data_IF_612028231891
#
_entry.id   IF_612028231891
#
_cell.length_a   1.000
_cell.length_b   1.000
_cell.length_c   1.000
_cell.angle_alpha   90.00
_cell.angle_beta   90.00
_cell.angle_gamma   90.00
#
_symmetry.space_group_name_H-M   'P 1'
#
loop_
_entity.id
_entity.type
_entity.pdbx_description
1 polymer ?
#
# COMPACT_ATOMS: atom_id res chain seq x y z
N UNK A 1 61.08 -13.57 -10.96
CA UNK A 1 61.34 -13.23 -12.18
C UNK A 1 60.42 -13.65 -13.58
N UNK A 2 59.26 -12.91 -13.65
CA UNK A 2 59.32 -11.20 -14.21
C UNK A 2 58.42 -11.98 -15.31
N UNK A 3 58.13 -11.19 -16.24
CA UNK A 3 56.98 -9.70 -15.81
C UNK A 3 55.99 -9.60 -16.85
N UNK A 4 54.59 -8.91 -16.15
CA UNK A 4 53.70 -8.20 -16.90
C UNK A 4 53.18 -8.76 -18.65
N UNK A 5 51.82 -8.52 -18.47
CA UNK A 5 51.64 -7.96 -19.65
C UNK A 5 49.84 -7.49 -19.43
N UNK A 6 49.81 -5.82 -19.03
CA UNK A 6 48.93 -5.36 -18.07
C UNK A 6 48.17 -5.08 -19.93
N UNK A 7 46.61 -5.00 -20.14
CA UNK A 7 45.85 -4.72 -21.01
C UNK A 7 44.81 -3.37 -20.43
N UNK A 8 45.41 -2.58 -20.15
CA UNK A 8 44.96 -1.30 -19.75
C UNK A 8 43.23 -1.20 -20.09
N UNK A 9 42.28 -1.20 -19.22
CA UNK A 9 40.97 -0.81 -19.54
C UNK A 9 40.47 0.34 -18.49
N UNK A 10 40.44 1.99 -19.46
CA UNK A 10 40.45 3.12 -19.30
C UNK A 10 39.51 3.06 -19.17
N UNK A 11 38.94 3.34 -17.61
CA UNK A 11 38.08 3.14 -17.03
C UNK A 11 37.69 5.12 -17.24
N UNK A 12 36.64 5.90 -17.90
CA UNK A 12 36.30 7.14 -18.07
C UNK A 12 35.82 7.46 -16.21
N UNK A 13 36.21 8.48 -15.55
CA UNK A 13 35.91 8.98 -14.57
C UNK A 13 34.45 8.81 -14.38
N UNK A 14 33.52 8.13 -13.66
CA UNK A 14 32.20 8.64 -13.22
C UNK A 14 32.61 9.57 -12.10
N UNK A 15 33.14 10.55 -11.74
CA UNK A 15 33.31 11.10 -10.46
C UNK A 15 33.09 12.50 -10.64
N UNK A 16 31.75 12.97 -12.25
CA UNK A 16 31.50 14.50 -12.72
C UNK A 16 30.01 14.60 -11.73
N UNK A 17 29.41 13.30 -12.20
CA UNK A 17 27.50 13.27 -11.83
C UNK A 17 27.91 13.67 -10.41
N UNK A 18 28.51 12.66 -9.27
CA UNK A 18 28.44 12.84 -7.76
C UNK A 18 28.65 14.39 -7.35
N UNK A 19 29.27 15.48 -7.86
CA UNK A 19 29.31 16.65 -7.29
C UNK A 19 28.29 17.51 -8.34
N UNK A 20 27.73 17.03 -9.18
CA UNK A 20 26.83 17.28 -9.80
C UNK A 20 25.48 17.31 -9.28
N UNK A 21 25.32 16.15 -8.96
CA UNK A 21 23.91 15.87 -8.41
C UNK A 21 23.97 16.31 -6.75
N UNK A 22 25.09 16.23 -6.17
CA UNK A 22 24.94 16.91 -4.53
C UNK A 22 24.72 18.61 -5.05
N UNK A 23 25.59 18.92 -6.06
CA UNK A 23 24.73 20.51 -5.88
C UNK A 23 23.32 20.51 -6.27
N UNK A 24 22.88 19.79 -7.45
CA UNK A 24 21.66 19.92 -7.29
C UNK A 24 20.29 20.19 -6.14
N UNK A 25 20.98 18.56 -5.75
CA UNK A 25 20.31 18.49 -4.40
C UNK A 25 20.51 19.97 -3.01
N UNK A 26 21.57 20.33 -3.11
CA UNK A 26 21.69 21.40 -2.54
C UNK A 26 21.13 22.69 -2.89
N UNK A 27 20.95 22.74 -4.60
CA UNK A 27 20.03 23.98 -4.95
C UNK A 27 18.73 23.85 -4.29
N UNK A 28 17.84 22.31 -4.43
CA UNK A 28 16.92 21.80 -4.52
C UNK A 28 16.11 21.99 -3.09
N UNK A 29 17.43 21.55 -1.94
CA UNK A 29 16.90 21.89 -0.54
C UNK A 29 16.96 23.64 -0.08
N UNK A 30 17.65 24.31 -0.66
CA UNK A 30 17.42 25.62 -0.41
C UNK A 30 16.52 26.60 -1.04
N UNK A 31 16.12 26.15 -2.13
CA UNK A 31 14.78 26.11 -2.65
C UNK A 31 13.43 26.02 -1.67
N UNK A 32 13.60 24.96 -1.64
CA UNK A 32 12.75 24.36 -0.39
C UNK A 32 12.87 25.42 0.75
N UNK A 33 13.83 25.52 1.56
CA UNK A 33 14.00 26.32 2.57
C UNK A 33 13.59 28.00 2.14
N UNK A 34 13.95 28.43 1.33
CA UNK A 34 13.27 29.67 0.86
C UNK A 34 11.97 30.06 0.60
N UNK A 35 11.52 28.80 0.19
CA UNK A 35 9.96 29.09 0.00
C UNK A 35 9.07 28.29 1.09
N UNK A 36 9.49 27.69 2.21
CA UNK A 36 9.25 27.65 3.55
C UNK A 36 9.33 29.06 4.17
N UNK A 37 10.22 29.48 4.57
CA UNK A 37 10.84 31.35 4.57
C UNK A 37 9.60 32.27 4.18
N UNK A 38 9.10 31.73 3.22
CA UNK A 38 8.45 32.87 1.91
C UNK A 38 7.02 32.46 2.97
N UNK A 39 6.18 31.11 3.19
CA UNK A 39 5.37 30.69 3.62
C UNK A 39 5.43 31.02 5.28
N UNK A 40 6.04 30.78 5.83
CA UNK A 40 6.24 31.41 7.02
C UNK A 40 6.23 33.46 7.60
N UNK A 41 6.90 33.73 6.92
CA UNK A 41 6.55 35.09 6.43
C UNK A 41 5.08 36.05 5.75
N UNK A 42 4.82 35.17 5.34
CA UNK A 42 3.49 35.42 4.73
C UNK A 42 2.35 34.53 5.87
N UNK A 43 2.59 33.79 6.43
CA UNK A 43 2.20 33.84 8.35
C UNK A 43 1.94 34.72 8.78
N UNK A 44 3.11 35.03 9.30
CA UNK A 44 3.18 36.18 10.33
C UNK A 44 2.56 37.46 9.73
N UNK A 45 3.03 37.72 8.42
CA UNK A 45 1.78 39.11 7.72
C UNK A 45 0.67 39.08 8.54
N UNK A 46 -0.01 37.74 7.69
CA UNK A 46 -1.44 37.60 8.45
C UNK A 46 -1.53 37.40 9.63
N UNK A 47 -1.03 36.86 10.51
CA UNK A 47 -1.26 36.99 11.81
C UNK A 47 -0.57 38.52 12.71
N UNK A 48 -0.10 39.19 12.27
CA UNK A 48 0.02 40.82 12.36
C UNK A 48 -1.29 41.95 11.84
N UNK A 49 -1.44 41.14 10.72
CA UNK A 49 -2.53 42.32 9.98
C UNK A 49 -3.79 42.09 10.90
N UNK A 50 -3.91 40.65 11.04
CA UNK A 50 -5.35 40.17 12.32
C UNK A 50 -4.96 41.49 13.34
N UNK A 51 -4.01 40.85 14.09
CA UNK A 51 -4.18 41.58 15.55
C UNK A 51 -4.34 43.32 14.81
N UNK A 52 -3.74 43.68 14.27
CA UNK A 52 -4.21 45.60 13.64
C UNK A 52 -5.47 45.58 13.42
N UNK A 53 -6.14 44.75 12.97
CA UNK A 53 -7.90 44.59 12.45
C UNK A 53 -8.44 44.27 13.92
N UNK A 54 -8.56 44.05 14.56
CA UNK A 54 -9.22 43.27 15.79
C UNK A 54 -8.77 44.93 16.81
N UNK A 55 -7.63 45.04 16.82
CA UNK A 55 -7.39 46.59 17.81
C UNK A 55 -8.24 47.86 17.14
N UNK A 56 -8.23 47.89 15.85
CA UNK A 56 -9.12 48.86 15.20
C UNK A 56 -10.19 48.68 15.36
N UNK A 57 -10.68 47.41 15.44
CA UNK A 57 -12.33 46.96 15.70
C UNK A 57 -12.48 47.52 17.20
N UNK A 58 -11.22 47.00 18.19
CA UNK A 58 -11.81 47.48 19.59
C UNK A 58 -11.66 49.11 20.06
N UNK A 59 -10.88 49.54 19.22
CA UNK A 59 -10.39 51.28 19.63
C UNK A 59 -11.90 51.86 18.92
N UNK A 60 -12.72 51.08 17.86
CA UNK A 60 -13.94 51.54 17.15
C UNK A 60 -14.80 51.68 18.39
N UNK A 61 -15.47 50.44 19.14
CA UNK A 61 -16.14 49.83 20.15
C UNK A 61 -15.82 51.00 21.24
N UNK A 62 -14.37 51.30 21.77
CA UNK A 62 -14.13 52.01 22.90
C UNK A 62 -14.75 53.30 22.23
N UNK A 63 -14.31 53.74 21.02
CA UNK A 63 -15.41 55.36 20.60
C UNK A 63 -16.92 55.18 20.83
N UNK A 64 -16.95 54.28 20.06
CA UNK A 64 -18.66 54.18 20.50
C UNK A 64 -19.05 53.87 21.54
N UNK A 65 -18.28 53.64 22.48
CA UNK A 65 -18.91 53.57 23.89
C UNK A 65 -18.63 55.25 24.26
N UNK A 66 -17.57 55.58 24.44
CA UNK A 66 -17.01 57.37 24.93
C UNK A 66 -18.27 58.21 24.15
N UNK A 67 -18.25 58.13 22.52
CA UNK A 67 -20.09 58.64 22.34
C UNK A 67 -20.97 58.28 22.79
N UNK A 68 -21.15 57.42 23.67
CA UNK A 68 -22.40 57.03 24.07
C UNK A 68 -22.34 56.97 25.80
N UNK A 69 -21.60 57.31 26.52
CA UNK A 69 -21.40 57.87 27.75
C UNK A 69 -21.40 59.15 27.74
N UNK A 70 -20.78 59.97 26.50
CA UNK A 70 -21.25 61.56 26.75
C UNK A 70 -22.40 61.82 26.95
N UNK A 71 -23.82 61.32 26.77
CA UNK A 71 -25.04 61.32 26.84
C UNK A 71 -25.48 60.91 27.93
N UNK A 72 -25.43 61.07 29.24
CA UNK A 72 -25.86 60.46 30.37
C UNK A 72 -27.50 61.50 30.26
N UNK A 73 -28.60 60.62 30.44
CA UNK A 73 -29.72 60.66 30.15
C UNK A 73 -30.43 61.49 31.46
N UNK A 74 -31.71 62.49 31.07
CA UNK A 74 -32.51 62.96 32.16
C UNK A 74 -33.93 62.45 32.01
N UNK A 75 -34.03 61.22 33.15
CA UNK A 75 -35.69 61.23 33.94
C UNK A 75 -36.92 60.94 33.13
N UNK A 76 -37.64 59.40 33.13
CA UNK A 76 -38.09 59.37 33.83
C UNK A 76 -38.98 57.83 33.46
N UNK A 77 -38.83 57.11 34.20
CA UNK A 77 -39.92 55.50 33.71
C UNK A 77 -41.34 55.98 35.03
N UNK A 78 -42.25 54.89 34.30
CA UNK A 78 -42.53 53.89 35.14
C UNK A 78 -43.48 52.68 33.91
N UNK A 79 -43.02 51.38 34.19
CA UNK A 79 -44.34 50.72 34.75
C UNK A 79 -45.01 49.79 33.30
N UNK A 80 -44.54 48.73 32.79
CA UNK A 80 -45.49 47.52 32.69
C UNK A 80 -46.00 47.09 31.88
N UNK A 81 -46.20 46.78 30.55
CA UNK A 81 -47.16 45.55 30.12
C UNK A 81 -47.11 44.84 29.29
N UNK A 82 -46.92 43.35 29.52
CA UNK A 82 -46.46 42.06 28.28
C UNK A 82 -47.89 42.22 27.22
N UNK A 83 -47.09 42.34 26.35
CA UNK A 83 -48.34 41.40 25.12
C UNK A 83 -47.32 41.70 23.68
N UNK A 84 -47.53 40.02 23.08
CA UNK A 84 -46.77 39.68 22.22
C UNK A 84 -47.49 40.51 21.06
N UNK A 85 -47.20 40.57 20.17
CA UNK A 85 -48.03 40.65 18.57
C UNK A 85 -47.08 41.37 17.16
N UNK A 86 -47.15 40.07 16.71
CA UNK A 86 -46.67 40.41 15.15
C UNK A 86 -47.25 41.59 14.35
N UNK A 87 -46.50 42.22 13.62
CA UNK A 87 -47.15 43.17 12.62
C UNK A 87 -46.75 42.45 11.31
N UNK A 88 -47.64 42.91 10.22
CA UNK A 88 -47.75 42.54 9.24
C UNK A 88 -47.02 43.17 8.34
N UNK A 89 -46.77 42.56 7.12
CA UNK A 89 -46.13 43.15 5.42
C UNK A 89 -47.42 43.80 5.21
N UNK A 90 -47.07 44.80 4.75
CA UNK A 90 -46.86 45.85 3.27
C UNK A 90 -45.52 46.54 2.91
N UNK A 91 -45.98 46.70 1.99
CA UNK A 91 -46.65 46.58 0.35
C UNK A 91 -45.89 47.15 -0.67
N UNK A 92 -45.77 46.62 -1.63
CA UNK A 92 -44.67 46.95 -3.02
C UNK A 92 -45.65 47.78 -3.37
N UNK A 93 -45.17 48.97 -3.83
CA UNK A 93 -45.42 50.06 -4.23
C UNK A 93 -44.77 49.99 -6.30
N UNK A 94 -46.28 49.63 -6.63
CA UNK A 94 -45.96 49.84 -8.10
C UNK A 94 -46.52 51.58 -8.59
N UNK A 95 -45.87 52.09 -9.47
CA UNK A 95 -45.90 53.65 -10.30
C UNK A 95 -47.70 53.58 -10.67
N UNK A 96 -47.39 54.80 -10.41
CA UNK A 96 -48.36 55.18 -11.72
C UNK A 96 -48.22 56.81 -11.91
N UNK A 97 -47.78 57.29 -12.66
CA UNK A 97 -47.88 58.27 -13.69
C UNK A 97 -49.68 59.49 -14.05
N UNK A 98 -49.51 60.24 -13.16
CA UNK A 98 -49.66 61.43 -14.67
C UNK A 98 -50.63 62.80 -13.76
N UNK A 99 -50.26 63.88 -14.48
CA UNK A 99 -50.87 65.19 -14.35
C UNK A 99 -50.60 65.99 -13.29
N UNK A 100 -49.45 66.93 -14.05
CA UNK A 100 -49.73 68.72 -14.20
C UNK A 100 -50.79 69.23 -13.37
N UNK A 101 -49.78 70.27 -12.52
CA UNK A 101 -51.03 71.39 -12.23
C UNK A 101 -49.17 72.25 -12.18
N UNK A 102 -49.09 73.55 -13.03
CA UNK A 102 -48.78 74.80 -12.80
C UNK A 102 -49.15 75.93 -12.10
N UNK A 103 -48.19 76.46 -10.83
CA UNK A 103 -48.29 77.63 -10.65
C UNK A 103 -47.44 77.66 -9.94
N UNK A 104 -46.32 78.45 -10.09
CA UNK A 104 -46.05 80.00 -10.38
C UNK A 104 -46.25 81.13 -8.82
N UNK A 105 -45.09 80.97 -8.07
CA UNK A 105 -45.29 82.51 -7.75
C UNK A 105 -43.89 82.48 -6.84
N UNK A 106 -42.76 82.57 -7.12
CA UNK A 106 -42.12 83.61 -6.34
C UNK A 106 -42.08 84.71 -4.98
N UNK A 107 -41.30 84.75 -4.12
CA UNK A 107 -41.70 85.76 -2.62
C UNK A 107 -41.78 85.70 -1.59
N UNK A 108 -41.99 85.30 -0.54
CA UNK A 108 -41.40 86.04 0.73
C UNK A 108 -40.61 85.46 1.85
N UNK A 109 -39.32 85.77 2.46
CA UNK A 109 -39.07 86.11 3.16
C UNK A 109 -38.89 86.79 4.45
N UNK A 110 -39.99 85.79 5.62
CA UNK A 110 -39.71 86.40 7.43
C UNK A 110 -40.49 85.22 7.85
N UNK A 111 -39.82 85.12 8.48
CA UNK A 111 -39.81 84.91 10.10
C UNK A 111 -41.14 83.59 10.61
N UNK A 112 -41.09 82.54 10.54
CA UNK A 112 -41.94 81.51 11.17
C UNK A 112 -41.25 79.65 10.40
N UNK A 113 -40.22 79.27 10.89
CA UNK A 113 -40.20 77.78 10.63
C UNK A 113 -40.96 77.06 11.14
N UNK A 114 -42.28 76.33 10.21
CA UNK A 114 -43.55 76.08 10.95
C UNK A 114 -43.10 74.94 12.09
N UNK A 115 -44.03 75.17 12.79
CA UNK A 115 -43.75 73.55 13.62
C UNK A 115 -43.32 72.10 13.05
N UNK A 116 -44.11 72.06 11.94
CA UNK A 116 -44.44 71.32 10.80
C UNK A 116 -43.27 71.20 10.00
N UNK A 117 -42.05 72.46 9.53
CA UNK A 117 -41.19 72.25 8.77
C UNK A 117 -39.69 71.96 9.74
N UNK A 118 -39.81 72.70 11.19
CA UNK A 118 -39.26 71.75 12.28
C UNK A 118 -39.07 70.51 12.69
N UNK A 119 -40.27 69.65 12.56
CA UNK A 119 -40.68 68.79 12.64
C UNK A 119 -39.83 67.98 11.45
N UNK A 120 -40.25 68.30 10.43
CA UNK A 120 -39.75 67.34 9.30
C UNK A 120 -38.53 67.50 8.91
N UNK A 121 -37.81 68.74 9.11
CA UNK A 121 -35.99 68.91 9.18
C UNK A 121 -35.46 68.15 10.19
N UNK A 122 -36.20 67.76 11.15
CA UNK A 122 -35.71 66.33 12.69
C UNK A 122 -36.10 65.18 11.62
N UNK A 123 -36.76 64.84 11.35
CA UNK A 123 -37.27 63.49 10.65
C UNK A 123 -35.86 63.09 10.06
N UNK A 124 -35.84 63.99 8.59
CA UNK A 124 -34.33 64.19 7.68
C UNK A 124 -33.40 64.01 8.24
N UNK A 125 -32.72 64.90 9.77
CA UNK A 125 -31.82 64.35 10.48
C UNK A 125 -31.91 62.95 11.56
N UNK A 126 -33.04 62.40 11.54
CA UNK A 126 -32.91 61.09 12.21
C UNK A 126 -32.65 60.16 10.91
N UNK A 127 -33.22 60.48 9.76
CA UNK A 127 -32.89 59.95 8.41
C UNK A 127 -31.67 59.85 8.32
N UNK A 128 -30.86 60.47 8.14
CA UNK A 128 -29.80 61.02 7.40
C UNK A 128 -28.86 59.89 8.74
N UNK A 129 -28.95 60.58 9.93
CA UNK A 129 -28.10 59.84 11.25
C UNK A 129 -28.71 58.12 11.05
N UNK A 130 -29.51 57.83 10.73
CA UNK A 130 -29.58 56.44 10.50
C UNK A 130 -28.64 56.04 9.48
N UNK A 131 -29.25 56.74 8.28
CA UNK A 131 -28.30 56.44 7.05
C UNK A 131 -26.54 56.33 7.10
N UNK A 132 -26.24 57.14 8.02
CA UNK A 132 -24.76 57.30 8.50
C UNK A 132 -24.43 56.16 8.99
N UNK A 133 -25.36 56.00 10.05
CA UNK A 133 -24.70 54.75 11.52
C UNK A 133 -24.60 53.43 10.07
N UNK A 134 -25.65 53.23 9.36
CA UNK A 134 -25.76 52.11 8.43
C UNK A 134 -24.55 51.81 7.11
N UNK A 135 -24.33 53.36 6.80
CA UNK A 135 -23.25 52.95 6.20
C UNK A 135 -21.45 52.18 6.76
N UNK A 136 -21.95 53.26 8.02
CA UNK A 136 -20.58 52.49 8.85
C UNK A 136 -20.30 51.28 9.08
N UNK A 137 -21.74 50.62 9.25
CA UNK A 137 -21.74 49.29 9.59
C UNK A 137 -21.44 48.36 8.07
N UNK A 138 -22.04 48.89 7.07
CA UNK A 138 -21.78 48.78 5.98
C UNK A 138 -20.09 48.57 5.32
N UNK A 139 -19.51 49.53 5.79
CA UNK A 139 -18.05 49.93 5.55
C UNK A 139 -17.27 48.86 6.04
N UNK A 140 -17.72 48.19 7.84
CA UNK A 140 -17.47 47.76 8.76
C UNK A 140 -17.25 45.67 8.17
N UNK A 141 -18.40 45.74 7.11
CA UNK A 141 -18.96 44.47 7.20
C UNK A 141 -18.01 44.25 5.93
N UNK A 142 -17.91 45.37 4.75
CA UNK A 142 -16.89 45.16 3.59
C UNK A 142 -15.59 44.67 4.02
N UNK A 143 -14.75 45.93 5.34
CA UNK A 143 -13.70 45.30 5.61
C UNK A 143 -13.50 43.91 6.00
N UNK A 144 -14.80 43.43 6.74
CA UNK A 144 -14.45 41.89 7.58
C UNK A 144 -14.25 41.01 6.35
N UNK A 145 -15.41 41.24 5.21
CA UNK A 145 -15.39 40.14 4.17
C UNK A 145 -14.08 39.90 3.35
N UNK A 146 -13.45 41.57 3.37
CA UNK A 146 -12.26 41.80 2.18
C UNK A 146 -11.32 40.76 3.05
N UNK A 147 -10.86 41.19 3.89
CA UNK A 147 -9.93 40.30 4.99
C UNK A 147 -10.58 39.04 5.12
N UNK A 148 -11.55 38.56 4.69
CA UNK A 148 -11.63 36.89 4.50
C UNK A 148 -11.76 36.40 3.79
N UNK A 149 -11.90 37.34 2.10
CA UNK A 149 -11.70 36.99 0.87
C UNK A 149 -9.89 36.76 0.93
N UNK A 150 -9.19 37.58 1.58
CA UNK A 150 -7.51 37.07 1.34
C UNK A 150 -7.11 36.06 2.24
N UNK A 151 -7.64 36.23 3.00
CA UNK A 151 -7.20 34.97 4.13
C UNK A 151 -7.64 33.19 3.66
N UNK A 152 -8.85 33.42 2.37
CA UNK A 152 -9.32 32.36 1.66
C UNK A 152 -8.42 31.97 0.48
N UNK A 153 -7.85 33.37 -0.44
CA UNK A 153 -6.87 33.18 -1.34
C UNK A 153 -5.32 32.63 -1.12
N UNK A 154 -5.00 33.23 0.36
CA UNK A 154 -3.75 32.90 0.91
C UNK A 154 -3.83 30.99 1.33
N UNK A 155 -5.09 30.79 1.55
CA UNK A 155 -5.27 29.11 2.22
C UNK A 155 -5.46 28.52 0.82
N UNK A 156 -5.93 29.30 -0.19
CA UNK A 156 -6.24 28.95 -1.73
C UNK A 156 -4.50 28.13 -2.42
N UNK A 157 -3.67 29.20 -2.33
CA UNK A 157 -2.59 29.06 -2.30
C UNK A 157 -1.67 28.31 -1.60
N UNK A 158 -1.36 27.92 -0.76
CA UNK A 158 -1.22 26.72 0.32
C UNK A 158 -1.38 25.15 -0.39
N UNK A 159 -2.92 25.57 -0.51
CA UNK A 159 -3.26 23.90 -1.23
C UNK A 159 -2.71 23.58 -2.21
N UNK A 160 -2.65 24.52 -3.01
CA UNK A 160 -2.05 24.57 -4.76
C UNK A 160 -0.82 24.25 -4.72
N UNK A 161 0.02 25.04 -3.48
CA UNK A 161 1.36 24.33 -3.72
C UNK A 161 1.67 22.84 -2.90
N UNK A 162 0.29 22.16 -2.24
CA UNK A 162 0.85 20.76 -1.32
C UNK A 162 0.30 20.44 -2.67
N UNK A 163 -0.68 20.12 -3.27
CA UNK A 163 -1.09 19.08 -4.31
C UNK A 163 0.32 19.53 -5.33
N UNK A 164 0.85 20.26 -5.77
CA UNK A 164 2.01 20.24 -6.64
C UNK A 164 2.86 19.57 -5.51
N UNK A 165 3.49 19.76 -4.63
CA UNK A 165 4.30 18.82 -3.84
C UNK A 165 3.87 17.35 -4.29
N UNK A 166 2.83 16.94 -3.70
CA UNK A 166 2.62 15.70 -3.56
C UNK A 166 2.20 15.05 -5.10
N UNK A 167 1.46 15.85 -5.92
CA UNK A 167 1.78 15.08 -7.43
C UNK A 167 3.71 14.92 -7.93
N UNK A 168 4.60 15.73 -7.34
CA UNK A 168 5.97 15.22 -7.30
C UNK A 168 6.74 14.34 -6.79
N UNK A 169 5.74 14.24 -5.61
CA UNK A 169 6.42 12.69 -4.89
C UNK A 169 5.62 11.71 -5.40
N UNK A 170 4.56 11.54 -5.88
CA UNK A 170 3.82 10.20 -6.64
C UNK A 170 4.80 10.01 -8.21
N UNK A 171 5.04 10.89 -8.14
CA UNK A 171 5.68 10.90 -9.23
C UNK A 171 7.05 9.78 -9.33
N UNK A 172 7.74 10.45 -8.17
CA UNK A 172 9.12 10.16 -7.54
C UNK A 172 8.75 8.71 -7.34
N UNK A 173 7.70 8.53 -6.57
CA UNK A 173 7.25 6.82 -6.16
C UNK A 173 7.04 5.82 -6.84
N UNK A 174 6.53 6.41 -8.11
CA UNK A 174 6.25 5.54 -9.04
C UNK A 174 7.43 5.14 -10.20
N UNK A 175 8.47 5.84 -10.21
CA UNK A 175 9.69 5.82 -10.84
C UNK A 175 10.68 4.97 -9.96
N UNK A 176 10.74 4.77 -8.29
CA UNK A 176 11.10 3.90 -7.50
C UNK A 176 10.62 2.68 -7.19
N UNK A 177 8.88 2.62 -7.21
CA UNK A 177 8.48 1.58 -8.03
C UNK A 177 8.87 0.76 -9.13
N UNK A 178 8.81 1.54 -10.35
CA UNK A 178 9.63 0.85 -11.28
C UNK A 178 11.01 0.24 -11.32
N UNK A 179 11.88 1.25 -10.35
CA UNK A 179 13.49 0.21 -10.23
C UNK A 179 13.17 -0.91 -9.63
N UNK A 180 12.74 -0.97 -8.36
CA UNK A 180 12.20 -1.99 -7.87
C UNK A 180 11.48 -3.24 -8.54
N UNK A 181 10.35 -2.90 -9.07
CA UNK A 181 10.15 -3.53 -10.24
C UNK A 181 11.19 -4.49 -11.17
N UNK A 182 12.05 -3.63 -11.61
CA UNK A 182 12.96 -4.34 -12.60
C UNK A 182 13.91 -5.25 -11.91
N UNK A 183 14.40 -4.80 -10.73
CA UNK A 183 15.48 -5.75 -9.49
C UNK A 183 14.73 -6.93 -9.15
N UNK A 184 13.12 -6.98 -9.00
CA UNK A 184 12.89 -8.20 -8.25
C UNK A 184 12.70 -8.95 -9.35
N UNK A 185 12.41 -8.38 -10.88
CA UNK A 185 12.16 -9.18 -12.04
C UNK A 185 13.89 -10.29 -12.26
N UNK A 186 14.71 -9.32 -12.29
CA UNK A 186 16.24 -10.03 -12.29
C UNK A 186 16.32 -11.00 -11.08
N UNK A 187 16.18 -9.99 -10.17
CA UNK A 187 16.59 -11.54 -9.04
C UNK A 187 15.66 -12.80 -9.01
N UNK A 188 14.34 -12.54 -9.54
CA UNK A 188 13.68 -13.77 -9.74
C UNK A 188 14.20 -14.82 -10.97
N UNK A 189 14.57 -14.39 -11.84
CA UNK A 189 15.05 -14.81 -13.20
C UNK A 189 17.05 -15.30 -12.64
N UNK A 190 17.33 -14.98 -11.65
CA UNK A 190 18.81 -15.25 -10.57
C UNK A 190 18.40 -16.47 -10.01
N UNK A 191 16.78 -16.78 -9.77
CA UNK A 191 16.69 -17.54 -8.63
C UNK A 191 16.23 -18.65 -9.56
N UNK A 192 15.23 -18.83 -10.37
CA UNK A 192 14.97 -19.91 -11.02
C UNK A 192 16.08 -19.96 -12.20
N UNK A 193 17.25 -19.36 -12.46
CA UNK A 193 18.72 -19.57 -12.97
C UNK A 193 19.32 -20.44 -11.77
N UNK A 194 19.57 -20.35 -10.91
CA UNK A 194 20.25 -20.71 -9.47
C UNK A 194 19.53 -22.60 -9.31
N UNK A 195 18.35 -22.45 -9.50
CA UNK A 195 17.21 -23.51 -9.05
C UNK A 195 17.32 -24.30 -10.42
N UNK A 196 17.47 -24.03 -11.64
CA UNK A 196 17.51 -24.52 -12.32
C UNK A 196 18.90 -25.53 -12.43
N UNK A 197 20.50 -24.75 -11.94
CA UNK A 197 21.39 -25.62 -12.08
C UNK A 197 21.57 -26.45 -11.11
N UNK A 198 20.82 -26.14 -9.57
CA UNK A 198 21.15 -27.14 -8.31
C UNK A 198 20.08 -28.16 -8.99
N UNK A 199 18.89 -28.20 -9.86
CA UNK A 199 18.57 -29.43 -10.15
C UNK A 199 19.17 -29.92 -11.48
N UNK A 200 19.92 -29.43 -12.25
CA UNK A 200 20.80 -30.39 -13.19
C UNK A 200 22.23 -31.25 -12.32
N UNK A 201 22.14 -30.23 -11.77
CA UNK A 201 23.61 -31.26 -10.17
C UNK A 201 23.07 -32.03 -9.39
N UNK A 202 21.91 -32.24 -9.05
CA UNK A 202 21.13 -32.98 -8.50
C UNK A 202 20.73 -34.47 -9.16
N UNK A 203 20.19 -34.34 -10.75
CA UNK A 203 20.11 -34.59 -11.78
C UNK A 203 21.71 -35.88 -11.92
N UNK A 204 21.96 -35.35 -12.46
CA UNK A 204 23.90 -35.59 -12.52
C UNK A 204 24.40 -36.58 -11.52
N UNK A 205 23.96 -35.99 -9.81
CA UNK A 205 24.39 -36.77 -9.39
C UNK A 205 23.19 -38.20 -8.74
N UNK A 206 22.36 -38.20 -9.39
CA UNK A 206 21.25 -39.55 -9.43
C UNK A 206 21.95 -40.44 -10.59
N UNK A 207 22.25 -39.75 -11.63
CA UNK A 207 22.60 -40.55 -12.73
C UNK A 207 24.37 -41.06 -12.58
N UNK A 208 25.21 -40.51 -11.50
CA UNK A 208 25.70 -41.19 -11.29
C UNK A 208 25.86 -42.28 -10.20
N UNK A 209 24.36 -42.94 -10.01
CA UNK A 209 23.92 -43.54 -8.60
C UNK A 209 24.40 -42.92 -7.12
N UNK A 210 24.47 -41.81 -7.17
CA UNK A 210 24.54 -41.16 -5.51
C UNK A 210 23.56 -40.48 -5.46
N UNK A 211 23.17 -40.50 -4.34
CA UNK A 211 21.92 -39.78 -3.31
C UNK A 211 22.19 -39.08 -2.04
N UNK A 212 21.75 -37.74 -1.65
CA UNK A 212 22.49 -37.16 -0.85
C UNK A 212 21.76 -37.49 -0.02
N UNK A 213 22.79 -37.70 1.34
CA UNK A 213 21.94 -38.23 2.82
C UNK A 213 22.13 -36.98 4.02
N UNK A 214 21.36 -36.31 4.42
CA UNK A 214 21.22 -35.40 5.37
C UNK A 214 21.05 -36.11 6.87
N UNK A 215 21.41 -35.00 7.71
CA UNK A 215 20.61 -35.34 9.21
C UNK A 215 19.10 -35.08 8.68
N UNK A 216 18.61 -35.75 9.23
CA UNK A 216 16.79 -36.10 9.39
C UNK A 216 15.72 -34.95 9.91
N UNK A 217 16.82 -34.21 10.76
CA UNK A 217 16.79 -33.21 12.28
C UNK A 217 16.57 -31.93 11.62
N UNK A 218 15.58 -31.86 10.77
CA UNK A 218 14.67 -30.04 10.53
C UNK A 218 13.55 -31.00 10.32
N UNK A 219 13.35 -30.83 11.81
CA UNK A 219 11.47 -31.01 12.57
C UNK A 219 11.14 -29.84 11.88
N UNK A 220 10.48 -30.13 11.13
CA UNK A 220 8.85 -29.37 10.83
C UNK A 220 8.07 -28.60 12.14
N UNK A 221 8.55 -28.29 13.19
CA UNK A 221 8.23 -27.74 14.31
C UNK A 221 8.58 -26.19 15.19
N UNK A 222 8.35 -25.06 14.15
CA UNK A 222 8.62 -23.89 14.50
C UNK A 222 7.89 -23.27 13.94
N UNK A 223 6.63 -23.31 14.00
CA UNK A 223 5.58 -22.89 13.62
C UNK A 223 5.48 -21.61 15.33
N UNK A 224 5.38 -20.26 15.46
CA UNK A 224 4.87 -19.49 16.24
C UNK A 224 5.26 -19.89 18.30
N UNK A 225 6.38 -19.47 18.59
CA UNK A 225 6.14 -18.94 19.84
C UNK A 225 6.80 -17.45 19.77
N UNK A 226 6.36 -16.84 20.58
CA UNK A 226 6.14 -15.30 20.36
C UNK A 226 7.63 -14.85 20.94
N UNK A 227 7.39 -13.00 20.78
CA UNK A 227 8.61 -12.41 20.94
C UNK A 227 8.74 -12.18 22.59
N UNK A 228 10.21 -12.31 22.38
CA UNK A 228 11.02 -10.74 23.25
C UNK A 228 12.57 -10.95 23.86
N UNK A 229 12.85 -10.26 23.91
CA UNK A 229 14.30 -10.17 24.97
C UNK A 229 15.70 -10.29 24.68
N UNK A 230 16.21 -9.98 24.36
CA UNK A 230 17.81 -9.58 24.63
C UNK A 230 18.88 -10.76 24.85
N UNK A 231 20.09 -10.51 23.82
CA UNK A 231 21.01 -11.22 24.48
C UNK A 231 22.02 -11.92 22.87
N UNK A 232 22.80 -11.14 22.76
CA UNK A 232 23.49 -11.55 21.98
C UNK A 232 23.93 -13.25 21.78
N UNK A 233 23.45 -14.26 21.46
CA UNK A 233 24.31 -15.41 20.64
C UNK A 233 24.37 -15.90 19.70
N UNK A 234 25.17 -15.40 19.01
CA UNK A 234 25.38 -15.57 17.06
C UNK A 234 25.65 -17.39 17.76
N UNK A 235 24.94 -18.32 17.77
CA UNK A 235 24.68 -19.47 17.62
C UNK A 235 24.54 -19.19 15.82
N UNK A 236 25.47 -19.34 14.97
CA UNK A 236 25.18 -20.17 13.44
C UNK A 236 24.62 -21.11 13.37
N UNK A 237 23.42 -21.55 13.95
CA UNK A 237 22.69 -22.75 13.22
C UNK A 237 23.75 -23.49 11.98
N UNK A 238 24.38 -23.79 12.33
CA UNK A 238 25.58 -24.49 11.18
C UNK A 238 24.47 -25.62 10.13
N UNK A 239 25.16 -25.03 8.73
CA UNK A 239 24.24 -25.90 7.93
C UNK A 239 24.34 -27.52 8.00
N UNK A 240 23.16 -28.13 7.98
CA UNK A 240 22.91 -29.54 8.45
C UNK A 240 23.90 -30.37 7.18
N UNK A 241 24.95 -31.41 7.71
CA UNK A 241 25.48 -31.92 7.51
C UNK A 241 25.10 -33.14 6.44
N UNK A 242 25.57 -32.56 4.96
CA UNK A 242 24.65 -33.85 4.06
C UNK A 242 26.23 -34.47 3.52
N UNK A 243 25.85 -35.35 2.99
CA UNK A 243 26.91 -36.74 2.43
C UNK A 243 26.05 -37.59 1.34
N UNK A 244 27.13 -37.72 0.19
CA UNK A 244 26.98 -38.35 -0.76
C UNK A 244 27.38 -39.85 -0.45
N UNK A 245 25.70 -40.94 -1.05
CA UNK A 245 26.42 -42.21 -0.67
C UNK A 245 25.49 -42.80 -2.08
N UNK A 246 25.91 -44.31 -2.38
CA UNK A 246 25.43 -44.69 -3.03
C UNK A 246 23.75 -45.08 -2.97
N UNK A 247 22.89 -45.20 -3.87
CA UNK A 247 21.75 -45.63 -3.45
C UNK A 247 21.75 -46.66 -3.07
N UNK A 248 22.43 -47.46 -3.01
CA UNK A 248 21.98 -48.76 -1.79
C UNK A 248 22.65 -48.82 -0.75
N UNK A 249 23.59 -47.58 -0.52
CA UNK A 249 23.49 -47.52 0.89
C UNK A 249 22.82 -46.32 1.38
N UNK A 250 22.06 -45.60 0.56
CA UNK A 250 21.20 -44.98 1.22
C UNK A 250 19.98 -45.76 1.67
N UNK A 251 19.49 -46.16 1.24
CA UNK A 251 18.74 -47.31 1.23
C UNK A 251 18.78 -48.75 2.86
N UNK A 252 19.85 -49.17 2.77
CA UNK A 252 20.74 -48.96 4.08
C UNK A 252 20.01 -48.23 4.95
N UNK A 253 21.14 -47.03 4.67
CA UNK A 253 21.28 -45.76 5.99
C UNK A 253 19.45 -45.94 6.34
N UNK A 254 18.33 -46.47 5.39
CA UNK A 254 17.00 -46.29 6.10
C UNK A 254 16.51 -47.23 6.91
N UNK A 255 17.23 -48.46 6.86
CA UNK A 255 16.63 -49.33 7.46
C UNK A 255 17.36 -49.34 9.24
N UNK A 256 18.30 -48.71 9.36
CA UNK A 256 18.86 -48.14 10.25
C UNK A 256 18.30 -47.26 11.55
N UNK A 257 17.11 -46.45 10.88
CA UNK A 257 16.27 -46.10 11.72
C UNK A 257 16.48 -44.66 11.70
N UNK A 258 15.91 -43.68 12.47
CA UNK A 258 16.27 -42.28 12.51
C UNK A 258 17.18 -41.87 13.32
N UNK A 259 17.79 -40.61 13.00
CA UNK A 259 18.72 -40.04 13.51
C UNK A 259 20.10 -39.26 12.36
N UNK A 260 20.67 -38.72 13.02
CA UNK A 260 21.75 -38.26 12.36
C UNK A 260 22.47 -39.06 11.43
N UNK A 261 23.71 -39.38 10.44
CA UNK A 261 24.07 -40.00 9.89
C UNK A 261 25.13 -40.52 10.63
N UNK A 262 25.80 -40.34 11.59
CA UNK A 262 27.02 -40.67 12.40
C UNK A 262 25.74 -41.83 13.08
N UNK A 263 24.40 -41.63 13.71
CA UNK A 263 23.95 -42.65 14.96
C UNK A 263 23.85 -43.17 13.93
N UNK A 264 23.11 -43.73 13.04
CA UNK A 264 22.91 -44.55 11.92
C UNK A 264 23.88 -45.39 11.66
N UNK A 265 25.37 -45.28 11.02
CA UNK A 265 26.50 -45.79 10.95
C UNK A 265 26.79 -46.31 12.59
N UNK A 266 26.41 -45.86 13.53
CA UNK A 266 27.07 -46.28 14.41
C UNK A 266 25.72 -47.73 14.82
N UNK A 267 24.94 -47.94 14.98
CA UNK A 267 23.70 -49.02 14.95
C UNK A 267 24.50 -50.12 13.92
N UNK A 268 24.73 -50.03 12.89
CA UNK A 268 25.04 -50.94 11.95
C UNK A 268 26.68 -51.39 12.61
N UNK A 269 27.32 -50.86 12.82
CA UNK A 269 28.54 -51.59 13.64
C UNK A 269 28.33 -51.87 14.73
N UNK A 270 27.41 -52.00 15.92
CA UNK A 270 26.89 -52.54 17.16
C UNK A 270 26.26 -53.71 16.29
N UNK A 271 25.47 -53.97 15.64
CA UNK A 271 24.46 -55.19 14.86
C UNK A 271 25.42 -56.13 14.38
N UNK A 272 26.37 -55.22 13.46
CA UNK A 272 27.73 -56.07 13.14
C UNK A 272 28.49 -57.12 14.18
N UNK A 273 28.79 -56.19 14.87
CA UNK A 273 29.40 -56.50 16.42
C UNK A 273 28.58 -57.75 17.34
N UNK A 274 27.71 -57.74 17.23
CA UNK A 274 26.55 -58.69 17.59
C UNK A 274 26.67 -60.14 16.94
N UNK A 275 26.58 -59.93 15.48
CA UNK A 275 26.47 -61.08 14.58
C UNK A 275 27.41 -61.66 14.69
N UNK A 276 28.79 -60.86 14.86
CA UNK A 276 30.28 -61.61 14.68
C UNK A 276 30.64 -62.42 16.38
N UNK A 277 29.77 -61.79 17.70
CA UNK A 277 29.82 -62.54 18.31
C UNK A 277 28.88 -63.99 18.71
N UNK A 278 27.61 -63.58 17.58
CA UNK A 278 26.70 -65.17 17.55
C UNK A 278 27.98 -65.85 17.11
N UNK A 279 27.96 -65.37 16.16
CA UNK A 279 29.18 -66.22 15.06
C UNK A 279 30.04 -66.99 15.55
N UNK A 280 31.19 -66.33 16.99
CA UNK A 280 31.61 -66.86 17.24
C UNK A 280 31.55 -68.39 18.15
N UNK A 281 30.54 -67.95 19.13
CA UNK A 281 29.36 -68.66 19.77
C UNK A 281 29.14 -69.67 19.18
N UNK A 282 28.63 -69.52 18.09
CA UNK A 282 28.28 -70.87 17.03
C UNK A 282 29.58 -72.05 16.91
N UNK A 283 30.62 -70.83 16.13
CA UNK A 283 31.77 -72.18 15.60
C UNK A 283 32.32 -72.48 16.96
N UNK A 284 31.95 -72.21 18.24
CA UNK A 284 33.00 -72.84 19.64
C UNK A 284 31.61 -73.90 19.32
N UNK A 285 30.40 -73.55 20.02
CA UNK A 285 29.33 -75.05 20.02
C UNK A 285 29.78 -76.12 18.73
N UNK A 286 29.90 -75.36 17.87
CA UNK A 286 30.18 -76.80 16.53
C UNK A 286 31.56 -77.68 16.63
N UNK A 287 32.66 -76.39 17.60
CA UNK A 287 33.66 -77.28 17.35
C UNK A 287 33.57 -78.28 18.83
N UNK A 288 32.88 -77.94 19.59
CA UNK A 288 32.10 -78.63 20.81
C UNK A 288 31.78 -79.97 20.52
N UNK A 289 30.98 -80.08 19.25
CA UNK A 289 29.93 -81.06 19.07
C UNK A 289 30.46 -81.94 18.30
N UNK A 290 31.47 -81.77 16.87
CA UNK A 290 32.48 -81.96 16.23
C UNK A 290 33.39 -83.20 17.11
N UNK A 291 34.01 -82.41 18.30
CA UNK A 291 34.94 -83.25 19.33
C UNK A 291 34.11 -84.37 19.79
N UNK A 292 32.27 -84.15 20.49
CA UNK A 292 31.57 -85.00 20.78
C UNK A 292 31.25 -86.01 19.93
N UNK A 293 31.19 -85.51 18.42
CA UNK A 293 30.89 -86.84 17.48
C UNK A 293 32.39 -87.92 17.19
N UNK A 294 33.53 -87.33 17.49
CA UNK A 294 34.51 -87.71 17.27
C UNK A 294 34.99 -88.69 18.64
N UNK A 295 34.74 -88.75 19.85
CA UNK A 295 34.02 -89.46 20.60
C UNK A 295 33.49 -90.43 20.62
N UNK A 296 32.03 -90.62 19.77
CA UNK A 296 30.94 -91.22 20.02
C UNK A 296 31.70 -92.59 18.67
N UNK A 297 32.48 -92.30 17.62
CA UNK A 297 32.46 -93.09 16.44
C UNK A 297 33.53 -94.40 16.55
N UNK A 298 32.92 -94.94 17.94
CA UNK A 298 33.30 -96.41 18.44
C UNK A 298 31.73 -97.18 18.67
N UNK A 299 31.31 -97.41 17.67
CA UNK A 299 30.07 -98.77 17.57
C UNK A 299 29.90 -98.88 15.91
N UNK A 300 29.56 -99.69 15.57
CA UNK A 300 29.09 -100.34 14.03
C UNK A 300 27.66 -100.55 14.38
N UNK A 301 26.55 -100.96 12.99
CA UNK A 301 25.67 -101.08 12.78
C UNK A 301 24.44 -99.63 12.52
N UNK A 302 23.39 -100.09 12.01
CA UNK A 302 23.31 -100.22 10.54
C UNK A 302 21.29 -99.70 10.37
N UNK A 303 21.50 -99.87 9.02
CA UNK A 303 19.85 -100.04 8.82
C UNK A 303 19.34 -98.60 9.03
N UNK A 304 19.26 -98.19 7.42
CA UNK A 304 17.74 -97.23 7.08
C UNK A 304 16.78 -97.27 7.63
N UNK A 305 16.10 -95.43 7.20
CA UNK A 305 14.87 -95.17 7.44
C UNK A 305 15.17 -93.91 6.68
N UNK A 306 14.46 -93.67 5.48
CA UNK A 306 13.15 -93.01 4.97
C UNK A 306 12.60 -92.35 6.01
N UNK A 307 12.58 -90.81 5.12
CA UNK A 307 11.65 -89.76 4.99
C UNK A 307 11.49 -89.31 3.56
N UNK A 308 10.37 -89.51 3.07
CA UNK A 308 9.68 -88.68 2.19
C UNK A 308 9.43 -87.45 2.84
N UNK A 309 9.48 -86.31 2.28
CA UNK A 309 8.46 -85.06 1.78
C UNK A 309 9.62 -83.73 1.57
N UNK A 310 9.55 -82.97 0.64
CA UNK A 310 9.77 -81.69 0.95
C UNK A 310 8.67 -81.54 -0.55
N UNK A 311 7.98 -81.89 -0.88
CA UNK A 311 6.45 -81.28 -1.95
C UNK A 311 5.86 -79.99 -0.96
N UNK A 312 5.78 -80.45 0.18
CA UNK A 312 4.49 -79.27 0.71
C UNK A 312 5.29 -78.25 0.86
N UNK A 313 6.44 -77.97 0.98
CA UNK A 313 6.96 -76.05 1.01
C UNK A 313 7.12 -75.71 -0.06
N UNK A 314 7.48 -76.47 -0.89
CA UNK A 314 7.33 -75.90 -2.56
C UNK A 314 5.86 -74.99 -3.24
N UNK A 315 4.40 -76.13 -2.41
CA UNK A 315 3.44 -76.01 -3.08
C UNK A 315 2.98 -74.72 -1.66
N UNK A 316 3.17 -74.41 -0.93
CA UNK A 316 2.87 -73.67 0.06
C UNK A 316 3.55 -72.15 -0.14
N UNK A 317 4.87 -72.03 -0.72
CA UNK A 317 5.57 -71.05 -1.65
C UNK A 317 4.83 -70.50 -2.49
N UNK A 318 4.60 -71.52 -3.62
CA UNK A 318 3.70 -71.29 -4.53
C UNK A 318 2.66 -70.71 -4.42
N UNK A 319 1.96 -71.04 -3.48
CA UNK A 319 0.12 -70.16 -3.25
C UNK A 319 0.36 -69.16 -2.80
N UNK A 320 1.35 -68.74 -1.61
CA UNK A 320 2.26 -67.29 -1.07
C UNK A 320 2.56 -66.48 -2.36
N UNK A 321 3.32 -66.99 -3.27
CA UNK A 321 3.61 -66.27 -4.16
C UNK A 321 2.37 -65.47 -5.02
N UNK A 322 1.84 -66.83 -5.46
CA UNK A 322 0.46 -66.57 -6.27
C UNK A 322 -0.31 -65.19 -5.26
N UNK A 323 -0.71 -65.33 -3.79
CA UNK A 323 -1.55 -64.63 -3.09
C UNK A 323 -0.79 -62.96 -3.13
N UNK A 324 0.49 -62.80 -3.00
CA UNK A 324 0.97 -61.30 -3.36
C UNK A 324 0.64 -60.92 -4.82
N UNK A 325 0.90 -61.73 -5.85
CA UNK A 325 0.97 -61.85 -7.36
C UNK A 325 -0.54 -60.78 -7.30
N UNK A 326 -1.67 -61.60 -6.75
CA UNK A 326 -3.07 -60.94 -6.66
C UNK A 326 -3.05 -59.51 -6.10
N UNK A 327 -2.57 -59.46 -4.77
CA UNK A 327 -2.27 -57.91 -4.20
C UNK A 327 -2.23 -56.75 -5.18
N UNK A 328 -0.74 -57.35 -5.70
CA UNK A 328 0.15 -56.60 -6.62
C UNK A 328 -0.38 -55.99 -7.89
N UNK A 329 -1.39 -57.40 -8.24
CA UNK A 329 -2.37 -56.68 -9.91
C UNK A 329 -3.28 -56.15 -9.00
N UNK A 330 -3.89 -56.41 -7.71
CA UNK A 330 -5.15 -55.43 -7.10
C UNK A 330 -4.74 -53.63 -6.94
N UNK A 331 -3.29 -53.17 -6.51
CA UNK A 331 -2.95 -52.58 -6.32
C UNK A 331 -2.81 -51.32 -7.61
N UNK A 332 -1.79 -52.19 -8.61
CA UNK A 332 -1.77 -51.80 -9.88
C UNK A 332 -3.21 -51.22 -10.18
N UNK A 333 -4.10 -51.91 -10.46
CA UNK A 333 -5.25 -51.76 -11.51
C UNK A 333 -6.39 -50.84 -10.55
N UNK A 334 -5.94 -50.47 -9.11
CA UNK A 334 -6.38 -49.47 -8.20
C UNK A 334 -5.68 -48.09 -8.88
N UNK A 335 -4.38 -48.37 -8.53
CA UNK A 335 -3.32 -46.97 -9.20
C UNK A 335 -3.24 -46.70 -11.23
N UNK A 336 -3.86 -47.57 -12.01
CA UNK A 336 -4.33 -47.45 -13.04
C UNK A 336 -5.93 -46.77 -13.23
N UNK A 337 -6.41 -46.95 -12.28
CA UNK A 337 -8.19 -46.35 -12.08
C UNK A 337 -7.90 -44.74 -11.43
N UNK A 338 -6.76 -44.43 -10.95
CA UNK A 338 -6.58 -43.11 -9.92
C UNK A 338 -5.39 -42.36 -10.94
N UNK A 339 -5.24 -43.00 -11.71
CA UNK A 339 -4.35 -42.34 -13.20
C UNK A 339 -5.54 -41.74 -14.00
N UNK A 340 -6.63 -42.57 -14.71
CA UNK A 340 -7.16 -42.27 -15.25
C UNK A 340 -8.26 -40.99 -14.76
N UNK A 341 -8.45 -41.09 -13.43
CA UNK A 341 -9.29 -40.24 -12.68
C UNK A 341 -8.23 -38.59 -12.47
N UNK A 342 -6.98 -38.88 -12.37
CA UNK A 342 -5.85 -37.84 -12.39
C UNK A 342 -5.99 -36.97 -14.18
N UNK A 343 -6.00 -37.64 -14.93
CA UNK A 343 -6.26 -37.74 -16.62
C UNK A 343 -7.11 -36.64 -16.78
N UNK A 344 -8.15 -37.28 -15.92
CA UNK A 344 -9.50 -36.09 -16.70
C UNK A 344 -9.69 -35.08 -15.55
N UNK A 345 -9.05 -34.61 -14.64
CA UNK A 345 -9.02 -33.69 -14.03
C UNK A 345 -8.35 -32.81 -14.58
N UNK A 346 -6.80 -33.34 -14.92
CA UNK A 346 -6.07 -32.30 -15.45
C UNK A 346 -6.56 -31.89 -17.19
N UNK A 347 -7.29 -32.35 -17.61
CA UNK A 347 -7.77 -32.25 -19.00
C UNK A 347 -8.75 -31.03 -18.42
N UNK A 348 -9.92 -31.36 -17.69
CA UNK A 348 -10.69 -30.22 -17.22
C UNK A 348 -10.02 -28.97 -16.79
N UNK A 349 -9.60 -28.96 -15.85
CA UNK A 349 -8.12 -27.47 -15.43
C UNK A 349 -7.49 -27.31 -16.95
N UNK A 350 -7.15 -27.76 -17.63
CA UNK A 350 -5.82 -27.01 -18.89
C UNK A 350 -7.60 -26.27 -19.41
N UNK A 351 -8.55 -27.43 -20.25
CA UNK A 351 -9.84 -26.39 -20.49
C UNK A 351 -9.97 -25.35 -19.49
N UNK A 352 -10.31 -24.48 -17.98
CA UNK A 352 -10.57 -24.00 -17.64
C UNK A 352 -9.31 -22.73 -17.68
N UNK A 353 -8.12 -23.12 -17.80
CA UNK A 353 -6.83 -21.82 -17.89
C UNK A 353 -7.12 -21.46 -19.05
N UNK A 354 -7.32 -22.25 -20.44
CA UNK A 354 -7.76 -21.91 -21.05
C UNK A 354 -8.50 -20.62 -21.53
N UNK A 355 -9.88 -20.84 -20.91
CA UNK A 355 -11.21 -20.11 -20.79
C UNK A 355 -10.42 -18.91 -19.92
N UNK A 356 -10.01 -19.08 -18.98
CA UNK A 356 -9.63 -17.87 -18.17
C UNK A 356 -8.54 -17.12 -18.49
N UNK A 357 -8.02 -17.56 -19.62
CA UNK A 357 -6.63 -16.78 -19.97
C UNK A 357 -7.57 -15.78 -21.28
N UNK A 358 -8.11 -16.69 -21.80
CA UNK A 358 -9.03 -16.03 -23.20
C UNK A 358 -9.40 -14.93 -22.37
N UNK A 359 -10.58 -14.84 -21.34
CA UNK A 359 -11.26 -13.90 -20.76
C UNK A 359 -9.95 -12.66 -20.30
N UNK A 360 -9.16 -12.77 -19.87
CA UNK A 360 -8.16 -12.06 -19.42
C UNK A 360 -7.50 -11.24 -20.10
N UNK A 361 -6.86 -12.05 -21.25
CA UNK A 361 -6.54 -11.21 -22.80
C UNK A 361 -8.13 -10.46 -23.30
N UNK A 362 -9.21 -10.76 -23.18
CA UNK A 362 -10.53 -10.02 -24.03
C UNK A 362 -10.81 -8.62 -22.66
N UNK A 363 -10.55 -9.03 -21.34
CA UNK A 363 -10.32 -7.71 -20.66
C UNK A 363 -9.41 -6.96 -20.70
N UNK A 364 -8.02 -7.33 -20.61
CA UNK A 364 -6.88 -6.24 -21.45
C UNK A 364 -7.20 -5.61 -22.63
N UNK A 365 -7.97 -6.12 -23.29
CA UNK A 365 -7.98 -5.35 -25.22
C UNK A 365 -9.72 -4.42 -24.58
N UNK A 366 -10.83 -4.20 -23.53
CA UNK A 366 -11.53 -3.81 -23.26
C UNK A 366 -10.69 -2.15 -22.83
N UNK A 367 -9.58 -2.63 -21.71
CA UNK A 367 -9.46 -1.69 -20.56
C UNK A 367 -8.67 -0.54 -21.17
N UNK A 368 -7.48 -1.31 -22.46
CA UNK A 368 -7.15 -0.55 -23.17
C UNK A 368 -7.91 0.34 -24.27
N UNK A 369 -8.99 0.00 -24.93
CA UNK A 369 -10.21 0.40 -25.24
C UNK A 369 -10.66 1.78 -24.50
N UNK A 370 -10.47 1.19 -23.02
CA UNK A 370 -11.19 2.33 -22.07
C UNK A 370 -10.31 3.48 -21.93
N UNK A 371 -8.77 3.34 -21.59
CA UNK A 371 -8.02 3.91 -21.38
C UNK A 371 -7.90 5.56 -22.96
N UNK A 372 -7.76 4.62 -24.09
CA UNK A 372 -7.85 5.48 -25.27
C UNK A 372 -9.19 6.81 -25.31
N UNK A 373 -10.46 5.86 -25.04
CA UNK A 373 -11.70 6.91 -24.71
C UNK A 373 -11.68 7.80 -23.74
N UNK A 374 -11.10 7.61 -22.29
CA UNK A 374 -10.91 8.26 -21.24
C UNK A 374 -10.09 9.25 -21.81
N UNK A 375 -8.62 9.28 -22.46
CA UNK A 375 -7.95 10.47 -22.80
C UNK A 375 -8.36 11.11 -23.71
N UNK A 376 -9.46 10.80 -24.79
CA UNK A 376 -10.03 11.14 -25.64
C UNK A 376 -11.70 12.33 -24.73
N UNK A 377 -12.03 11.90 -23.96
CA UNK A 377 -13.34 12.50 -23.42
C UNK A 377 -12.28 13.68 -22.06
N UNK A 378 -11.33 13.88 -21.71
CA UNK A 378 -10.23 14.18 -20.98
C UNK A 378 -9.74 15.33 -21.89
N UNK A 379 -9.72 14.90 -23.63
CA UNK A 379 -9.16 16.11 -24.35
C UNK A 379 -10.57 17.09 -24.24
N UNK A 380 -11.49 16.78 -25.13
CA UNK A 380 -12.79 17.04 -25.34
C UNK A 380 -13.37 17.77 -23.86
N UNK A 381 -13.42 17.02 -22.35
CA UNK A 381 -13.65 18.20 -21.54
C UNK A 381 -12.64 19.48 -21.46
N UNK A 382 -11.59 19.68 -21.78
CA UNK A 382 -10.27 20.96 -21.57
C UNK A 382 -11.18 21.49 -22.88
N UNK A 383 -11.40 21.32 -24.18
CA UNK A 383 -11.68 22.20 -25.02
C UNK A 383 -12.79 22.74 -24.76
N UNK A 384 -13.61 22.08 -24.27
CA UNK A 384 -15.16 22.49 -23.63
C UNK A 384 -15.05 23.51 -22.70
N UNK A 385 -14.04 23.49 -21.39
CA UNK A 385 -13.68 24.13 -20.26
C UNK A 385 -13.01 25.38 -20.96
N UNK A 386 -12.25 25.27 -22.07
CA UNK A 386 -11.87 26.56 -22.69
C UNK A 386 -12.41 27.09 -23.32
N UNK A 387 -13.48 27.08 -23.98
CA UNK A 387 -14.51 27.47 -25.01
C UNK A 387 -15.70 28.00 -23.95
N UNK A 388 -16.58 27.24 -22.56
CA UNK A 388 -16.83 28.14 -22.01
C UNK A 388 -15.94 29.09 -20.99
N UNK A 389 -14.93 29.04 -21.05
CA UNK A 389 -13.92 30.25 -20.35
C UNK A 389 -13.98 31.45 -21.37
N UNK A 390 -14.17 30.93 -22.75
CA UNK A 390 -14.02 32.27 -23.38
C UNK A 390 -15.51 32.68 -24.25
N UNK A 391 -16.62 32.24 -23.48
CA UNK A 391 -17.94 32.54 -23.83
C UNK A 391 -18.55 33.18 -22.34
N UNK A 392 -17.97 33.08 -20.90
CA UNK A 392 -17.59 33.54 -20.07
C UNK A 392 -17.15 35.43 -19.66
N UNK A 393 -15.67 35.19 -20.43
CA UNK A 393 -15.12 36.57 -21.00
C UNK A 393 -16.07 37.49 -21.98
N UNK A 394 -16.20 36.60 -22.89
CA UNK A 394 -17.10 37.31 -23.83
C UNK A 394 -18.48 38.25 -23.27
N UNK A 395 -19.34 37.33 -22.08
CA UNK A 395 -20.22 37.82 -21.73
C UNK A 395 -20.30 38.98 -20.54
N UNK A 396 -18.61 38.74 -19.98
CA UNK A 396 -18.50 39.86 -18.92
C UNK A 396 -18.27 40.93 -19.59
N UNK A 397 -17.72 41.08 -20.79
CA UNK A 397 -17.30 42.32 -21.52
C UNK A 397 -18.72 42.98 -22.25
N UNK A 398 -19.21 42.18 -22.59
CA UNK A 398 -20.97 42.85 -23.27
C UNK A 398 -21.74 43.38 -21.52
N UNK A 399 -21.77 42.33 -20.80
CA UNK A 399 -22.45 42.85 -19.69
C UNK A 399 -21.43 44.51 -18.89
N UNK A 400 -20.30 44.72 -19.01
CA UNK A 400 -20.04 45.45 -18.92
C UNK A 400 -20.30 46.58 -19.62
N UNK A 401 -20.27 46.48 -21.29
CA UNK A 401 -20.55 47.60 -21.63
C UNK A 401 -22.46 48.17 -22.11
N UNK A 402 -22.63 47.00 -21.51
CA UNK A 402 -24.42 47.30 -21.02
C UNK A 402 -24.36 48.47 -20.05
N UNK A 403 -23.98 47.56 -19.12
CA UNK A 403 -23.86 49.15 -17.61
C UNK A 403 -23.28 50.15 -17.91
N UNK A 404 -22.27 50.63 -19.12
CA UNK A 404 -21.50 51.85 -19.63
C UNK A 404 -22.96 52.46 -20.08
N UNK A 405 -23.53 51.52 -21.00
CA UNK A 405 -24.57 52.40 -21.76
C UNK A 405 -25.80 52.86 -21.09
N UNK A 406 -26.18 52.29 -19.76
CA UNK A 406 -27.01 51.95 -18.57
C UNK A 406 -26.90 53.71 -17.93
N UNK A 407 -25.44 53.42 -17.58
CA UNK A 407 -24.87 54.77 -17.18
C UNK A 407 -24.81 56.38 -18.02
N UNK A 408 -24.82 55.90 -19.43
CA UNK A 408 -25.10 57.07 -20.11
C UNK A 408 -26.06 57.90 -20.23
N UNK A 409 -27.13 57.18 -19.71
CA UNK A 409 -28.65 57.77 -20.42
C UNK A 409 -29.36 58.62 -19.52
#
# INVERSE_FOLDING_TARGET
MDNTTAGGGRRRAATKHSAEDQALDQIAKEAEARLAARRQARAEAREIRMRELERQQKELEQNADKVYDMYPEQVSRPSRVATTMSTPRLSREGTNSYQSSRRSSEDSLEEGISLRDMRELKEYEEKFRKAMVQNAQLDNEKASLTYQVELLKDRLDDLEEQHFQLQREHKEKCREHDQLKRAWDKLKEDMEWCKSQLEERDQLIQEAGLMIVGDTQVSSDEESSEEDDSGDKTQSKRPPKRALVSIENAELLQTAGEGTLDVRLRRFAEERNELLDQVRHLKLELEEERSRHKSDRLRPAGAGASMNGPDTDLVDIQREANKQLGDYKFRLQKAEQDVSTLQANVARLESQVIRYKSASESAEKVEDELKVEKRKLQREVRDLTQRLAKAEAAKSALSHQFEQLKLSR
#
